data_IF_825946411479
#
_entry.id   IF_825946411479
#
_cell.length_a   1.000
_cell.length_b   1.000
_cell.length_c   1.000
_cell.angle_alpha   90.00
_cell.angle_beta   90.00
_cell.angle_gamma   90.00
#
_symmetry.space_group_name_H-M   'P 1'
#
loop_
_entity.id
_entity.type
_entity.pdbx_description
1 polymer ?
#
# COMPACT_ATOMS: atom_id res chain seq x y z
N UNK A 1 -16.19 22.34 -76.98
CA UNK A 1 -14.98 22.97 -75.57
C UNK A 1 -15.58 22.14 -74.33
N UNK A 2 -15.76 20.99 -74.12
CA UNK A 2 -15.86 20.23 -73.36
C UNK A 2 -14.73 19.81 -72.01
N UNK A 3 -14.63 20.47 -70.73
CA UNK A 3 -13.81 19.89 -70.17
C UNK A 3 -14.59 18.70 -69.31
N UNK A 4 -13.67 17.66 -69.41
CA UNK A 4 -13.89 16.51 -68.56
C UNK A 4 -13.29 16.83 -67.08
N UNK A 5 -14.58 17.30 -66.05
CA UNK A 5 -14.25 16.31 -64.41
C UNK A 5 -13.28 15.45 -64.74
N UNK A 6 -12.30 15.24 -64.17
CA UNK A 6 -11.27 14.55 -63.40
C UNK A 6 -11.88 13.79 -61.87
N UNK A 7 -12.45 12.49 -62.21
CA UNK A 7 -12.87 11.84 -60.67
C UNK A 7 -11.69 11.69 -60.13
N UNK A 8 -11.47 12.88 -59.41
CA UNK A 8 -10.85 12.16 -58.21
C UNK A 8 -10.67 11.81 -57.15
N UNK A 9 -10.51 10.60 -57.58
CA UNK A 9 -9.96 9.33 -55.96
C UNK A 9 -9.21 9.25 -55.14
N UNK A 10 -7.94 10.12 -55.46
CA UNK A 10 -7.02 10.23 -54.39
C UNK A 10 -7.35 11.18 -53.19
N UNK A 11 -8.32 11.87 -53.20
CA UNK A 11 -9.05 12.76 -51.98
C UNK A 11 -9.71 11.47 -51.21
N UNK A 12 -9.88 10.66 -51.43
CA UNK A 12 -10.83 9.46 -50.87
C UNK A 12 -9.53 8.48 -50.26
N UNK A 13 -8.46 8.31 -50.89
CA UNK A 13 -7.67 7.72 -50.41
C UNK A 13 -6.89 8.19 -49.47
N UNK A 14 -6.44 9.49 -49.31
CA UNK A 14 -5.59 10.24 -47.97
C UNK A 14 -6.57 9.89 -46.83
N UNK A 15 -8.08 10.40 -46.66
CA UNK A 15 -8.40 10.58 -46.13
C UNK A 15 -9.07 8.87 -44.92
N UNK A 16 -9.15 7.82 -45.80
CA UNK A 16 -9.01 6.24 -45.36
C UNK A 16 -7.97 5.99 -44.76
N UNK A 17 -6.53 6.18 -45.28
CA UNK A 17 -4.97 6.54 -44.86
C UNK A 17 -4.72 6.92 -43.42
N UNK A 18 -5.69 8.37 -43.83
CA UNK A 18 -5.56 8.93 -42.01
C UNK A 18 -6.30 8.26 -40.81
N UNK A 19 -7.57 7.79 -41.52
CA UNK A 19 -8.48 7.10 -40.47
C UNK A 19 -8.28 5.90 -39.99
N UNK A 20 -7.46 4.93 -40.97
CA UNK A 20 -6.19 3.75 -40.33
C UNK A 20 -5.35 3.97 -39.34
N UNK A 21 -4.64 5.28 -39.59
CA UNK A 21 -3.68 5.18 -39.22
C UNK A 21 -3.95 5.99 -37.30
N UNK A 22 -5.33 7.08 -37.38
CA UNK A 22 -6.23 7.30 -36.36
C UNK A 22 -6.15 6.11 -35.18
N UNK A 23 -6.93 4.85 -36.34
CA UNK A 23 -7.55 3.92 -35.59
C UNK A 23 -6.42 2.62 -35.29
N UNK A 24 -5.26 2.83 -35.63
CA UNK A 24 -4.40 1.50 -35.76
C UNK A 24 -3.70 2.93 -33.75
N UNK A 25 -3.63 3.39 -34.03
CA UNK A 25 -2.95 4.45 -32.44
C UNK A 25 -3.60 4.20 -31.39
N UNK A 26 -4.97 4.35 -31.52
CA UNK A 26 -6.53 4.15 -31.07
C UNK A 26 -6.33 2.98 -30.23
N UNK A 27 -6.31 1.44 -30.94
CA UNK A 27 -6.19 0.31 -30.74
C UNK A 27 -4.73 0.27 -29.97
N UNK A 28 -3.63 0.73 -30.55
CA UNK A 28 -2.46 0.75 -29.47
C UNK A 28 -2.52 1.10 -28.15
N UNK A 29 -3.31 2.81 -28.46
CA UNK A 29 -3.28 3.40 -26.65
C UNK A 29 -4.11 2.27 -25.98
N UNK A 30 -5.26 1.98 -26.13
CA UNK A 30 -6.38 0.71 -25.75
C UNK A 30 -5.77 -0.14 -24.99
N UNK A 31 -5.09 -0.75 -26.12
CA UNK A 31 -4.08 -2.23 -25.33
C UNK A 31 -3.14 -2.22 -24.37
N UNK A 32 -2.31 -0.79 -24.31
CA UNK A 32 -0.85 -0.67 -23.35
C UNK A 32 -2.39 0.30 -22.24
N UNK A 33 -2.84 0.87 -22.49
CA UNK A 33 -3.86 1.12 -21.05
C UNK A 33 -4.75 0.30 -20.18
N UNK A 34 -4.84 -1.26 -21.04
CA UNK A 34 -5.79 -2.50 -20.57
C UNK A 34 -4.50 -2.94 -19.58
N UNK A 35 -3.50 -3.43 -20.09
CA UNK A 35 -2.43 -3.77 -19.33
C UNK A 35 -1.61 -3.00 -18.65
N UNK A 36 -1.07 -1.41 -18.88
CA UNK A 36 -0.69 -0.81 -17.81
C UNK A 36 -1.10 -0.41 -16.24
N UNK A 37 -2.81 -0.53 -16.44
CA UNK A 37 -3.37 -0.39 -15.49
C UNK A 37 -3.00 -0.98 -14.11
N UNK A 38 -2.94 -2.11 -14.65
CA UNK A 38 -3.58 -3.40 -13.10
C UNK A 38 -1.43 -3.24 -12.67
N UNK A 39 -0.84 -3.49 -12.96
CA UNK A 39 0.78 -2.95 -12.87
C UNK A 39 0.88 -2.07 -12.17
N UNK A 40 0.76 -0.58 -12.55
CA UNK A 40 1.05 0.65 -11.79
C UNK A 40 0.21 0.65 -10.65
N UNK A 41 -0.95 -0.09 -10.50
CA UNK A 41 -2.13 -0.30 -9.34
C UNK A 41 -1.52 -1.10 -8.25
N UNK A 42 -0.38 -1.65 -8.86
CA UNK A 42 0.06 -2.88 -7.57
C UNK A 42 1.32 -2.95 -7.36
N UNK A 43 1.86 -1.82 -8.44
CA UNK A 43 3.01 -0.93 -8.00
C UNK A 43 3.00 0.05 -6.99
N UNK A 44 1.76 1.07 -6.38
CA UNK A 44 1.14 1.60 -6.29
C UNK A 44 0.89 1.26 -4.26
N UNK A 45 0.31 -0.35 -4.35
CA UNK A 45 -0.09 -0.75 -3.16
C UNK A 45 0.81 -1.17 -2.53
N UNK A 46 1.87 -1.96 -3.34
CA UNK A 46 3.21 -2.13 -2.57
C UNK A 46 4.26 -1.10 -1.66
N UNK A 47 4.41 -0.03 -2.91
CA UNK A 47 4.78 1.33 -2.08
C UNK A 47 4.12 2.12 -0.48
N UNK A 48 2.81 1.64 -0.82
CA UNK A 48 1.78 2.35 0.56
C UNK A 48 2.24 1.47 1.71
N UNK A 49 1.99 -0.23 1.29
CA UNK A 49 2.40 -1.54 2.23
C UNK A 49 3.92 -1.38 3.19
N UNK A 50 5.14 -0.80 1.87
CA UNK A 50 5.98 -0.09 2.20
C UNK A 50 6.90 0.94 2.69
N UNK A 51 5.44 1.95 2.74
CA UNK A 51 5.53 3.02 3.38
C UNK A 51 5.44 3.11 4.59
N UNK A 52 4.30 2.03 4.71
CA UNK A 52 3.66 1.74 5.99
C UNK A 52 4.68 1.17 7.42
N UNK A 53 5.52 0.18 6.94
CA UNK A 53 6.30 -0.59 7.85
C UNK A 53 7.46 -0.24 8.04
N UNK A 54 7.77 1.14 7.51
CA UNK A 54 8.74 2.43 7.47
C UNK A 54 8.18 3.14 8.53
N UNK A 55 7.17 3.60 8.58
CA UNK A 55 6.29 4.76 9.32
C UNK A 55 6.12 3.97 10.87
N UNK A 56 6.22 2.49 10.81
CA UNK A 56 6.12 1.66 12.18
C UNK A 56 7.67 1.28 12.96
N UNK A 57 8.72 1.43 11.93
CA UNK A 57 9.93 0.90 12.26
C UNK A 57 10.16 2.82 12.63
N UNK A 58 9.94 4.02 12.81
CA UNK A 58 10.72 4.98 12.83
C UNK A 58 9.46 5.53 14.21
N UNK A 59 8.14 4.65 14.18
CA UNK A 59 7.17 4.69 15.39
C UNK A 59 7.89 3.76 16.30
N UNK A 60 8.77 2.80 16.52
CA UNK A 60 9.32 2.18 17.17
C UNK A 60 10.24 2.83 18.03
N UNK A 61 11.32 3.47 16.94
CA UNK A 61 12.28 4.17 17.39
C UNK A 61 12.18 5.67 17.88
N UNK A 62 11.20 5.73 17.47
CA UNK A 62 10.54 7.29 18.56
C UNK A 62 10.07 6.53 19.82
N UNK A 63 9.44 5.48 20.78
CA UNK A 63 8.71 5.55 21.43
C UNK A 63 9.41 4.30 22.18
N UNK A 64 10.83 3.68 21.61
CA UNK A 64 12.06 3.58 22.41
C UNK A 64 12.70 4.86 23.00
N UNK A 65 13.09 5.76 22.28
CA UNK A 65 13.20 7.51 23.32
C UNK A 65 12.58 7.26 24.74
N UNK A 66 11.00 7.31 24.15
CA UNK A 66 10.04 7.70 25.16
C UNK A 66 10.36 7.18 26.63
N UNK A 67 10.47 5.49 25.80
CA UNK A 67 10.47 4.81 27.15
C UNK A 67 11.57 4.70 27.65
N UNK A 68 12.55 5.18 27.37
CA UNK A 68 13.86 5.42 27.59
C UNK A 68 14.33 6.61 28.30
N UNK A 69 13.15 7.45 28.26
CA UNK A 69 13.41 8.53 29.31
C UNK A 69 13.86 10.15 28.78
N UNK A 70 14.69 9.66 27.50
CA UNK A 70 15.60 10.49 26.62
C UNK A 70 14.68 11.93 26.45
N UNK A 71 13.61 11.52 25.71
CA UNK A 71 12.15 12.68 25.24
C UNK A 71 11.09 12.39 26.49
N UNK A 72 10.20 13.33 26.48
CA UNK A 72 8.63 13.00 26.88
C UNK A 72 7.91 13.15 26.11
N UNK A 73 7.92 13.63 25.04
CA UNK A 73 6.80 13.34 23.84
C UNK A 73 7.52 13.21 22.18
N UNK A 74 7.36 12.26 21.59
CA UNK A 74 7.51 12.41 20.04
C UNK A 74 5.96 12.31 19.66
N UNK A 75 6.54 12.43 17.99
CA UNK A 75 5.15 12.98 17.19
C UNK A 75 5.43 12.12 15.86
N UNK A 76 4.54 11.38 15.00
CA UNK A 76 5.30 10.90 14.01
C UNK A 76 4.09 10.90 13.17
N UNK A 77 4.52 11.25 12.26
CA UNK A 77 3.21 11.57 10.92
C UNK A 77 3.82 10.39 9.97
N UNK A 78 2.20 9.75 9.41
CA UNK A 78 2.06 8.82 9.17
C UNK A 78 0.94 8.69 7.91
N UNK A 79 1.61 8.87 6.62
CA UNK A 79 0.40 9.12 5.66
C UNK A 79 0.04 7.78 5.37
N UNK A 80 -1.74 7.41 5.60
CA UNK A 80 -2.28 6.39 5.39
C UNK A 80 -2.62 6.27 3.54
N UNK A 81 -2.50 6.88 2.95
CA UNK A 81 -2.36 6.89 1.40
C UNK A 81 -4.10 6.46 1.14
N UNK A 82 -4.35 5.32 0.81
CA UNK A 82 -5.05 4.31 0.37
C UNK A 82 -6.22 3.60 1.44
N UNK A 83 -4.66 3.23 2.61
CA UNK A 83 -5.69 2.01 3.84
C UNK A 83 -5.92 2.98 4.91
N UNK A 84 -6.17 2.12 5.90
CA UNK A 84 -6.82 3.07 7.20
C UNK A 84 -6.06 2.49 8.42
N UNK A 85 -5.74 3.47 9.68
CA UNK A 85 -4.73 3.01 10.80
C UNK A 85 -6.12 2.84 11.56
N UNK A 86 -5.94 1.99 12.38
CA UNK A 86 -6.79 1.62 14.03
C UNK A 86 -5.64 1.20 15.21
N UNK A 87 -6.39 1.42 15.94
CA UNK A 87 -5.54 0.94 17.43
C UNK A 87 -6.32 -0.09 18.31
N UNK A 88 -5.84 -0.84 18.35
CA UNK A 88 -6.83 -2.26 19.11
C UNK A 88 -6.03 -2.52 20.42
N UNK A 89 -6.52 -2.96 21.54
CA UNK A 89 -6.50 -3.44 22.61
C UNK A 89 -6.69 -5.43 21.88
N UNK A 90 -5.44 -5.56 21.56
CA UNK A 90 -5.36 -7.15 20.82
C UNK A 90 -5.11 -7.88 21.64
N UNK A 91 -6.55 -8.79 22.18
CA UNK A 91 -6.49 -10.12 23.73
C UNK A 91 -5.49 -11.22 22.86
N UNK A 92 -4.53 -11.13 21.33
CA UNK A 92 -4.10 -11.77 21.37
C UNK A 92 -2.41 -11.64 21.39
N UNK A 93 -1.87 -10.12 21.00
CA UNK A 93 -0.72 -9.53 21.30
C UNK A 93 -0.68 -9.61 23.22
N UNK A 94 0.09 -10.74 23.60
CA UNK A 94 -0.01 -10.56 25.42
C UNK A 94 1.71 -10.43 25.89
N UNK A 95 2.06 -9.96 26.54
CA UNK A 95 2.71 -9.98 27.67
C UNK A 95 2.40 -11.19 29.24
N UNK A 96 3.06 -12.20 28.97
CA UNK A 96 2.71 -12.99 29.97
C UNK A 96 4.29 -13.60 30.96
N UNK A 97 4.65 -12.63 32.38
CA UNK A 97 5.42 -13.11 32.54
C UNK A 97 5.14 -13.80 34.14
N UNK A 98 5.78 -15.31 34.04
CA UNK A 98 5.40 -16.50 35.09
C UNK A 98 6.69 -16.53 36.29
N UNK A 99 6.72 -16.84 37.42
CA UNK A 99 7.58 -17.38 38.38
C UNK A 99 7.21 -18.33 38.70
N UNK A 100 7.95 -19.55 38.36
CA UNK A 100 7.94 -20.91 39.16
C UNK A 100 8.91 -21.49 40.07
N UNK A 101 8.59 -21.86 41.31
CA UNK A 101 9.37 -22.22 42.66
C UNK A 101 9.02 -23.51 42.62
N UNK A 102 9.62 -24.31 42.45
CA UNK A 102 9.77 -26.12 42.58
C UNK A 102 8.42 -26.11 41.69
N UNK A 103 7.49 -26.86 42.24
CA UNK A 103 5.87 -27.15 41.52
C UNK A 103 4.93 -25.79 41.71
N UNK A 104 5.22 -24.77 41.84
CA UNK A 104 4.10 -23.38 42.35
C UNK A 104 4.52 -22.76 40.85
N UNK A 105 3.79 -22.35 40.14
CA UNK A 105 3.89 -21.28 39.20
C UNK A 105 3.30 -20.22 39.26
N UNK A 106 3.35 -19.14 40.01
CA UNK A 106 2.65 -17.43 39.76
C UNK A 106 2.78 -17.10 38.88
N UNK A 107 1.16 -16.26 37.96
CA UNK A 107 1.40 -15.52 37.25
C UNK A 107 1.78 -13.69 38.12
N UNK A 108 3.21 -13.59 37.52
CA UNK A 108 3.80 -12.22 37.91
C UNK A 108 3.29 -10.67 37.03
N UNK A 109 3.00 -10.93 35.96
CA UNK A 109 2.31 -10.32 34.53
C UNK A 109 1.24 -10.89 33.73
N UNK A 110 0.45 -10.36 33.26
CA UNK A 110 -0.38 -10.93 32.40
C UNK A 110 -1.57 -9.37 31.43
N UNK A 111 -0.39 -9.25 30.66
CA UNK A 111 -1.22 -7.50 29.82
C UNK A 111 -1.34 -8.12 28.24
N UNK A 112 -2.80 -7.45 27.60
CA UNK A 112 -2.02 -7.45 26.19
C UNK A 112 -1.26 -5.93 26.27
N UNK A 113 -0.20 -6.25 24.97
CA UNK A 113 0.08 -5.14 24.30
C UNK A 113 -0.08 -4.10 23.57
N UNK A 114 -1.81 -4.34 23.48
CA UNK A 114 -2.05 -3.36 22.27
C UNK A 114 -1.32 -3.63 20.77
N UNK A 115 -2.55 -3.22 19.83
CA UNK A 115 -1.84 -3.39 18.36
C UNK A 115 -2.09 -1.78 17.19
N UNK A 116 -0.87 -1.50 16.53
CA UNK A 116 -1.45 0.00 15.70
C UNK A 116 -1.48 -1.14 14.77
N UNK A 117 -2.52 -1.27 13.83
CA UNK A 117 -2.78 -2.11 12.64
C UNK A 117 -3.12 -0.71 11.53
N UNK A 118 -2.11 -1.05 10.38
CA UNK A 118 -2.42 -0.90 9.25
C UNK A 118 -3.01 -1.60 8.31
N UNK A 119 -4.45 -1.42 7.59
CA UNK A 119 -5.12 -2.00 6.68
C UNK A 119 -5.27 -1.35 4.99
N UNK A 120 -4.75 -2.04 4.38
CA UNK A 120 -5.19 -1.84 2.60
C UNK A 120 -5.38 -3.16 1.89
N UNK A 121 -6.92 -3.13 2.01
CA UNK A 121 -7.73 -4.38 1.41
C UNK A 121 -7.52 -5.63 2.10
N UNK A 122 -7.08 -6.07 1.90
CA UNK A 122 -6.67 -7.79 2.50
C UNK A 122 -5.22 -7.84 3.14
N UNK A 123 -4.39 -7.11 2.99
CA UNK A 123 -3.14 -6.54 3.43
C UNK A 123 -3.12 -5.76 5.05
N UNK A 124 -2.14 -6.93 5.77
CA UNK A 124 -2.11 -6.18 6.85
C UNK A 124 -1.30 -6.12 7.59
N UNK A 125 -0.19 -4.66 7.90
CA UNK A 125 0.56 -3.62 8.73
C UNK A 125 0.52 -3.84 10.31
N UNK A 126 1.00 -4.38 11.16
CA UNK A 126 0.75 -4.56 12.67
C UNK A 126 2.04 -3.85 13.48
N UNK A 127 1.67 -3.16 14.12
CA UNK A 127 2.91 -2.56 15.10
C UNK A 127 2.91 -3.36 16.44
N UNK A 128 3.12 -4.00 17.44
CA UNK A 128 3.25 -4.95 18.58
C UNK A 128 4.61 -5.06 19.07
N UNK A 129 4.68 -4.50 20.23
CA UNK A 129 5.70 -4.77 21.05
C UNK A 129 7.36 -4.90 20.92
N UNK A 130 7.54 -3.41 19.61
CA UNK A 130 8.44 -3.11 19.24
C UNK A 130 8.67 -4.17 17.40
N UNK A 131 8.27 -4.78 17.86
CA UNK A 131 7.88 -5.57 16.23
C UNK A 131 6.88 -4.87 15.12
N UNK A 132 7.26 -5.00 13.86
CA UNK A 132 6.63 -4.49 12.46
C UNK A 132 6.29 -6.07 12.03
N UNK A 133 4.92 -6.67 12.13
CA UNK A 133 5.02 -7.67 11.03
C UNK A 133 3.48 -7.41 9.95
N UNK A 134 3.55 -7.87 8.98
CA UNK A 134 2.92 -7.97 8.23
C UNK A 134 2.05 -9.30 7.51
N UNK A 135 0.66 -9.45 7.29
CA UNK A 135 -0.08 -10.34 6.98
C UNK A 135 0.50 -10.47 5.56
N UNK A 136 0.70 -11.52 4.88
CA UNK A 136 0.53 -11.35 2.93
C UNK A 136 -0.97 -12.11 3.26
N UNK A 137 -1.96 -11.74 1.89
CA UNK A 137 -2.75 -12.39 1.20
C UNK A 137 -2.37 -14.18 1.42
#
# INVERSE_FOLDING_TARGET
MGKRLEHSQDAVSEVVGYTLLLGIIVIAVGIISMTALPVIQDAKEKAYLKNMEQGFTVLDSKASLVSIGKQPTQIVQMYTQAGGITVNDSSLSRIKVTFTNGTTTYVVYDESMGTIQYQLGDNKIAYEGGGVFRKYP
#
